data_IF_319407387731
#
_entry.id   IF_319407387731
#
_cell.length_a   1.000
_cell.length_b   1.000
_cell.length_c   1.000
_cell.angle_alpha   90.00
_cell.angle_beta   90.00
_cell.angle_gamma   90.00
#
_symmetry.space_group_name_H-M   'P 1'
#
loop_
_entity.id
_entity.type
_entity.pdbx_description
1 polymer ?
#
# COMPACT_ATOMS: atom_id res chain seq x y z
N UNK A 1 54.15 44.63 -24.34
CA UNK A 1 53.15 43.53 -24.22
C UNK A 1 53.05 42.65 -23.64
N UNK A 2 51.83 42.43 -22.97
CA UNK A 2 51.31 41.68 -21.61
C UNK A 2 50.49 40.63 -22.24
N UNK A 3 50.77 39.07 -22.74
CA UNK A 3 49.74 38.39 -22.74
C UNK A 3 49.11 37.64 -21.37
N UNK A 4 48.05 38.03 -21.33
CA UNK A 4 47.23 37.46 -20.43
C UNK A 4 46.33 36.14 -21.25
N UNK A 5 47.14 34.97 -19.94
CA UNK A 5 46.73 33.76 -19.92
C UNK A 5 45.53 33.37 -19.62
N UNK A 6 44.33 33.37 -19.90
CA UNK A 6 42.94 33.57 -19.86
C UNK A 6 42.92 31.10 -19.85
N UNK A 7 42.91 30.74 -18.24
CA UNK A 7 42.96 29.33 -18.22
C UNK A 7 41.26 29.31 -17.95
N UNK A 8 41.00 28.14 -19.04
CA UNK A 8 39.41 28.22 -18.86
C UNK A 8 39.40 26.90 -18.15
N UNK A 9 38.98 27.13 -17.03
CA UNK A 9 38.74 25.33 -16.18
C UNK A 9 37.35 25.04 -16.25
N UNK A 10 37.57 23.77 -17.26
CA UNK A 10 36.23 23.20 -17.25
C UNK A 10 35.72 21.97 -16.22
N UNK A 11 34.97 22.57 -15.62
CA UNK A 11 34.07 22.28 -14.39
C UNK A 11 33.46 20.47 -14.67
N UNK A 12 34.38 19.18 -14.80
CA UNK A 12 33.90 18.20 -15.27
C UNK A 12 32.34 18.25 -14.42
N UNK A 13 31.44 18.01 -14.30
CA UNK A 13 30.20 17.60 -13.15
C UNK A 13 29.87 16.26 -13.13
N UNK A 14 30.77 15.22 -12.38
CA UNK A 14 30.01 14.09 -12.66
C UNK A 14 28.93 13.92 -12.33
N UNK A 15 28.03 13.67 -13.08
CA UNK A 15 26.79 13.37 -12.18
C UNK A 15 26.65 11.53 -11.23
N UNK A 16 25.68 11.89 -10.65
CA UNK A 16 26.44 10.65 -9.65
C UNK A 16 24.73 10.26 -9.77
N UNK A 17 24.15 9.53 -10.75
CA UNK A 17 23.27 8.87 -10.86
C UNK A 17 22.36 7.92 -9.26
N UNK A 18 21.80 8.21 -8.68
CA UNK A 18 21.71 7.49 -7.57
C UNK A 18 21.06 6.30 -8.39
N UNK A 19 21.06 5.21 -7.70
CA UNK A 19 20.28 3.43 -8.07
C UNK A 19 19.16 3.95 -8.39
N UNK A 20 18.56 3.90 -9.37
CA UNK A 20 16.93 3.51 -9.44
C UNK A 20 16.62 1.97 -8.52
N UNK A 21 16.18 1.91 -7.51
CA UNK A 21 15.30 1.02 -6.88
C UNK A 21 14.34 0.45 -7.90
N UNK A 22 14.42 -0.44 -8.50
CA UNK A 22 13.27 -0.93 -9.37
C UNK A 22 12.40 -1.15 -8.06
N UNK A 23 11.04 -0.69 -7.82
CA UNK A 23 9.70 -1.39 -7.20
C UNK A 23 9.07 -2.55 -8.19
N UNK A 24 8.99 -3.59 -7.27
CA UNK A 24 9.10 -4.60 -6.95
C UNK A 24 7.39 -5.02 -6.82
N UNK A 25 6.29 -5.08 -7.87
CA UNK A 25 4.93 -5.84 -7.63
C UNK A 25 5.36 -7.35 -6.91
N UNK A 26 4.22 -7.34 -5.87
CA UNK A 26 4.59 -8.37 -4.95
C UNK A 26 4.00 -9.87 -5.47
N UNK A 27 4.34 -11.04 -5.52
CA UNK A 27 4.00 -12.21 -6.03
C UNK A 27 3.34 -13.04 -5.63
N UNK A 28 2.23 -12.31 -4.58
CA UNK A 28 1.27 -12.97 -3.32
C UNK A 28 -0.10 -11.85 -3.47
N UNK A 29 -1.21 -12.41 -2.65
CA UNK A 29 -2.48 -11.18 -2.23
C UNK A 29 -1.63 -10.05 -1.10
N UNK A 30 -1.81 -9.20 -1.31
CA UNK A 30 -1.28 -8.12 -0.17
C UNK A 30 -2.50 -7.54 -0.07
N UNK A 31 -1.91 -6.65 1.80
CA UNK A 31 -2.70 -5.37 1.97
C UNK A 31 -2.51 -4.25 1.63
N UNK A 32 -3.53 -3.61 0.56
CA UNK A 32 -3.10 -2.93 -0.64
C UNK A 32 -3.96 -1.08 -0.19
N UNK A 33 -4.38 -1.35 0.79
CA UNK A 33 -5.39 0.06 1.43
C UNK A 33 -6.02 -0.27 2.72
N UNK A 34 -5.70 0.71 3.68
CA UNK A 34 -6.86 0.27 5.19
C UNK A 34 -6.47 1.85 5.63
N UNK A 35 -8.15 2.02 6.20
CA UNK A 35 -8.21 3.27 6.56
C UNK A 35 -9.09 3.07 8.14
N UNK A 36 -8.13 3.34 9.17
CA UNK A 36 -8.15 3.26 10.67
C UNK A 36 -9.04 4.19 11.06
N UNK A 37 -9.10 5.42 10.43
CA UNK A 37 -10.12 6.72 10.99
C UNK A 37 -11.53 7.35 9.91
N UNK A 38 -12.02 6.26 9.33
CA UNK A 38 -12.92 6.75 8.14
C UNK A 38 -13.64 7.97 8.69
N UNK A 39 -14.39 8.69 7.79
CA UNK A 39 -14.77 10.01 8.38
C UNK A 39 -16.57 9.82 8.76
N UNK A 40 -16.61 10.29 9.99
CA UNK A 40 -17.60 9.81 10.68
C UNK A 40 -17.56 9.35 12.00
N UNK A 41 -18.14 8.70 12.61
CA UNK A 41 -18.38 7.76 14.11
C UNK A 41 -17.74 6.40 13.71
N UNK A 42 -17.02 6.11 13.82
CA UNK A 42 -16.52 4.85 13.77
C UNK A 42 -16.81 4.07 14.48
N UNK A 43 -17.12 4.47 15.79
CA UNK A 43 -17.87 3.32 16.75
C UNK A 43 -19.09 3.11 16.65
N UNK A 44 -20.19 3.87 15.66
CA UNK A 44 -21.59 3.52 15.75
C UNK A 44 -21.85 3.11 13.93
N UNK A 45 -21.20 3.94 13.35
CA UNK A 45 -21.73 3.93 11.82
C UNK A 45 -21.28 3.76 10.62
N UNK A 46 -19.82 3.75 11.10
CA UNK A 46 -18.57 4.13 9.80
C UNK A 46 -17.51 3.05 10.38
N UNK A 47 -17.12 2.18 9.39
CA UNK A 47 -16.61 0.98 9.81
C UNK A 47 -15.07 1.21 9.17
N UNK A 48 -14.56 0.89 10.00
CA UNK A 48 -12.37 0.99 9.28
C UNK A 48 -12.43 -0.28 8.33
N UNK A 49 -12.21 -0.45 7.59
CA UNK A 49 -11.48 -1.16 6.66
C UNK A 49 -10.15 -1.89 5.88
N UNK A 50 -10.19 -2.59 5.45
CA UNK A 50 -8.61 -3.21 4.67
C UNK A 50 -9.46 -3.46 3.44
N UNK A 51 -8.42 -3.39 2.83
CA UNK A 51 -8.36 -3.82 1.20
C UNK A 51 -7.57 -4.39 0.60
N UNK A 52 -7.87 -5.65 0.23
CA UNK A 52 -6.71 -6.69 -0.22
C UNK A 52 -6.81 -6.60 -1.80
N UNK A 53 -5.73 -6.90 -2.15
CA UNK A 53 -5.48 -6.95 -3.93
C UNK A 53 -4.68 -7.94 -4.33
N UNK A 54 -4.80 -8.53 -5.17
CA UNK A 54 -4.25 -9.81 -6.01
C UNK A 54 -3.48 -9.22 -7.34
N UNK A 55 -2.48 -8.70 -7.17
CA UNK A 55 -1.12 -8.92 -7.95
C UNK A 55 -0.73 -9.93 -8.86
N UNK A 56 -1.26 -11.22 -8.81
CA UNK A 56 -0.69 -12.28 -9.37
C UNK A 56 -1.84 -12.56 -10.26
N UNK A 57 -1.53 -13.80 -11.50
CA UNK A 57 -1.70 -14.12 -12.22
C UNK A 57 -3.00 -15.01 -12.37
N UNK A 58 -3.14 -15.63 -11.21
CA UNK A 58 -4.53 -16.65 -10.57
C UNK A 58 -5.26 -16.49 -9.76
N UNK A 59 -6.19 -17.01 -9.44
CA UNK A 59 -7.25 -17.15 -8.53
C UNK A 59 -6.46 -17.56 -7.27
N UNK A 60 -7.17 -17.04 -6.09
CA UNK A 60 -6.44 -17.29 -4.50
C UNK A 60 -7.25 -17.72 -3.95
N UNK A 61 -7.79 -18.34 -3.01
CA UNK A 61 -8.80 -18.68 -2.20
C UNK A 61 -8.12 -18.47 -1.02
N UNK A 62 -8.86 -17.51 -0.36
CA UNK A 62 -8.71 -16.88 0.73
C UNK A 62 -9.80 -17.42 2.21
N UNK A 63 -10.09 -18.90 1.92
CA UNK A 63 -10.91 -19.24 2.95
C UNK A 63 -10.41 -19.28 4.32
N UNK A 64 -10.62 -18.65 5.28
CA UNK A 64 -9.90 -19.27 6.85
C UNK A 64 -8.53 -18.44 6.68
N UNK A 65 -8.24 -17.54 6.18
CA UNK A 65 -7.20 -16.58 6.13
C UNK A 65 -7.70 -15.14 7.07
N UNK A 66 -6.97 -14.94 7.80
CA UNK A 66 -7.19 -13.84 8.41
C UNK A 66 -6.57 -12.24 8.25
N UNK A 67 -7.16 -11.37 8.66
CA UNK A 67 -6.84 -9.79 9.00
C UNK A 67 -6.68 -9.47 10.36
N UNK A 68 -5.33 -9.01 11.07
CA UNK A 68 -4.88 -8.86 12.77
C UNK A 68 -4.24 -7.41 12.53
N UNK A 69 -5.20 -6.90 13.69
CA UNK A 69 -4.22 -6.00 14.41
C UNK A 69 -3.92 -7.03 14.95
N UNK A 70 -3.08 -5.90 15.25
CA UNK A 70 -1.76 -6.28 16.11
C UNK A 70 -1.46 -5.46 17.31
N UNK A 71 -0.79 -4.31 17.49
CA UNK A 71 -0.95 -3.64 18.58
C UNK A 71 -1.83 -3.59 19.89
N UNK A 72 -2.92 -2.42 19.63
CA UNK A 72 -3.27 -2.16 20.98
C UNK A 72 -4.90 -3.24 21.65
N UNK A 73 -5.64 -3.34 20.48
CA UNK A 73 -7.13 -3.42 20.21
C UNK A 73 -7.16 -5.44 20.01
N UNK A 74 -6.15 -6.21 19.17
CA UNK A 74 -5.36 -7.27 18.51
C UNK A 74 -7.15 -7.93 18.13
N UNK A 75 -7.10 -7.54 17.54
CA UNK A 75 -8.54 -8.31 16.61
C UNK A 75 -8.27 -8.93 15.77
N UNK A 76 -9.38 -9.84 15.26
CA UNK A 76 -8.91 -10.58 14.39
C UNK A 76 -10.57 -10.52 13.35
N UNK A 77 -9.83 -10.65 11.55
CA UNK A 77 -11.11 -10.86 11.30
C UNK A 77 -10.48 -12.08 10.53
N UNK A 78 -11.64 -13.56 10.57
CA UNK A 78 -11.43 -14.16 9.43
C UNK A 78 -11.98 -14.23 8.61
N UNK A 79 -11.28 -13.91 7.30
CA UNK A 79 -11.91 -14.06 6.08
C UNK A 79 -12.74 -15.61 5.98
N UNK A 80 -14.13 -15.45 5.61
CA UNK A 80 -15.19 -16.47 5.16
C UNK A 80 -14.67 -17.56 4.13
N UNK A 81 -15.15 -19.04 4.64
CA UNK A 81 -14.82 -20.05 3.23
C UNK A 81 -15.75 -19.57 2.04
N UNK A 82 -14.85 -20.14 1.06
CA UNK A 82 -15.00 -19.91 -0.20
C UNK A 82 -14.94 -18.50 -0.41
N UNK A 83 -14.32 -17.44 -0.51
CA UNK A 83 -13.79 -16.29 -0.96
C UNK A 83 -12.64 -15.84 -1.35
N UNK A 84 -12.71 -16.17 -2.80
CA UNK A 84 -11.52 -16.39 -3.86
C UNK A 84 -11.35 -14.69 -4.10
N UNK A 85 -10.35 -14.59 -4.70
CA UNK A 85 -9.74 -13.28 -5.05
C UNK A 85 -8.85 -13.25 -6.60
N UNK A 86 -9.67 -12.56 -7.56
CA UNK A 86 -9.28 -13.23 -9.02
C UNK A 86 -8.06 -11.94 -9.21
N UNK A 87 -7.37 -12.34 -10.28
CA UNK A 87 -6.23 -11.72 -11.17
C UNK A 87 -7.10 -10.17 -11.09
N UNK A 88 -6.03 -9.25 -10.21
CA UNK A 88 -6.15 -7.59 -10.40
C UNK A 88 -7.54 -7.30 -9.83
N UNK A 89 -8.07 -8.22 -8.95
CA UNK A 89 -9.15 -7.67 -8.24
C UNK A 89 -9.18 -6.87 -6.95
N UNK A 90 -10.22 -6.60 -6.49
CA UNK A 90 -10.07 -5.79 -4.99
C UNK A 90 -10.84 -6.27 -4.21
N UNK A 91 -10.47 -6.67 -3.24
CA UNK A 91 -11.71 -7.00 -1.77
C UNK A 91 -11.57 -6.37 -0.56
N UNK A 92 -13.27 -5.35 0.10
CA UNK A 92 -12.77 -4.92 0.89
C UNK A 92 -13.66 -5.79 2.36
N UNK A 93 -12.98 -5.03 3.27
CA UNK A 93 -13.24 -6.13 4.30
C UNK A 93 -13.73 -4.95 5.62
N UNK A 94 -14.54 -4.97 6.37
CA UNK A 94 -15.35 -4.27 7.17
C UNK A 94 -15.07 -5.11 8.39
N UNK A 95 -14.96 -4.18 9.60
CA UNK A 95 -15.01 -4.92 10.94
C UNK A 95 -16.60 -4.36 11.50
N UNK A 96 -17.23 -5.14 12.31
CA UNK A 96 -18.52 -4.44 13.37
C UNK A 96 -18.60 -3.54 13.85
N UNK A 97 -17.23 -3.12 14.55
CA UNK A 97 -16.48 -2.26 15.44
C UNK A 97 -15.65 -1.14 15.46
N UNK A 98 -14.71 -0.93 16.09
CA UNK A 98 -13.68 0.01 16.21
C UNK A 98 -12.75 -1.52 16.12
N UNK A 99 -11.69 -1.45 15.33
CA UNK A 99 -11.20 -2.55 14.66
C UNK A 99 -9.34 -2.04 15.32
N UNK A 100 -9.20 -0.99 14.93
CA UNK A 100 -8.07 -0.44 14.81
C UNK A 100 -7.53 0.62 15.88
N UNK A 101 -6.67 1.14 16.22
CA UNK A 101 -6.31 2.16 17.05
C UNK A 101 -5.71 3.32 16.15
N UNK A 102 -6.56 4.61 15.71
CA UNK A 102 -5.53 5.68 15.04
C UNK A 102 -4.35 6.14 15.16
N UNK A 103 -4.05 6.12 16.70
CA UNK A 103 -2.88 6.39 16.74
C UNK A 103 -1.49 5.85 17.02
N UNK A 104 -1.77 4.43 16.58
CA UNK A 104 -0.40 3.77 16.08
C UNK A 104 -1.41 2.10 15.82
N UNK A 105 -0.90 1.92 14.74
CA UNK A 105 -1.32 0.54 14.17
C UNK A 105 -0.59 -0.61 12.90
N UNK A 106 -0.32 -1.71 13.57
CA UNK A 106 0.26 -2.83 12.33
C UNK A 106 -0.70 -3.44 11.85
N UNK A 107 -1.21 -3.51 11.05
CA UNK A 107 -2.09 -4.97 9.91
C UNK A 107 -1.02 -6.05 9.69
N UNK A 108 -1.78 -6.97 9.98
CA UNK A 108 -1.20 -8.02 9.21
C UNK A 108 -2.26 -9.24 8.72
N UNK A 109 -1.64 -9.75 7.38
CA UNK A 109 -2.35 -10.58 6.59
C UNK A 109 -2.10 -11.95 6.73
N UNK A 110 -2.47 -12.63 7.25
CA UNK A 110 -1.89 -14.51 7.52
C UNK A 110 -3.04 -15.26 6.53
N UNK A 111 -2.43 -16.28 6.17
CA UNK A 111 -3.22 -17.64 4.96
C UNK A 111 -3.67 -17.96 6.47
N UNK A 112 -4.47 -19.24 6.08
CA UNK A 112 -5.40 -20.61 7.32
C UNK A 112 -4.40 -21.15 8.05
N UNK A 113 -3.07 -21.32 7.82
CA UNK A 113 -2.08 -22.12 8.66
C UNK A 113 -1.30 -20.68 9.80
N UNK A 114 -2.31 -19.39 9.71
CA UNK A 114 -1.49 -18.68 10.63
C UNK A 114 -0.04 -18.14 9.96
N UNK A 115 0.31 -18.07 9.02
CA UNK A 115 1.64 -17.84 8.35
C UNK A 115 1.47 -16.47 7.75
N UNK A 116 2.24 -15.27 8.44
CA UNK A 116 1.91 -13.92 7.73
C UNK A 116 2.38 -13.96 6.22
N UNK A 117 1.63 -13.41 5.58
CA UNK A 117 1.50 -13.59 4.34
C UNK A 117 1.83 -11.77 3.80
N UNK A 118 1.76 -10.92 4.41
CA UNK A 118 1.62 -9.66 4.36
C UNK A 118 1.61 -8.89 5.72
N UNK A 119 2.27 -7.41 5.60
CA UNK A 119 2.03 -6.40 6.63
C UNK A 119 1.74 -5.17 6.17
N UNK A 120 1.55 -4.40 6.81
CA UNK A 120 1.72 -2.91 6.79
C UNK A 120 2.67 -2.20 7.40
N UNK A 121 3.49 -1.13 7.10
CA UNK A 121 4.34 -0.26 7.97
C UNK A 121 3.32 -0.14 9.30
N UNK A 122 4.07 0.59 10.15
CA UNK A 122 3.32 1.55 11.28
C UNK A 122 3.12 2.44 10.77
N UNK A 123 1.01 2.62 10.71
CA UNK A 123 0.56 3.19 10.48
C UNK A 123 -0.39 4.55 11.77
N UNK A 124 -0.31 5.71 11.22
CA UNK A 124 -0.93 6.64 12.26
C UNK A 124 -2.10 7.11 11.67
N UNK A 125 -3.23 7.18 11.67
CA UNK A 125 -4.25 8.43 11.21
C UNK A 125 -5.34 8.74 12.43
N UNK A 126 -5.16 10.05 12.54
CA UNK A 126 -5.16 10.90 13.71
C UNK A 126 -6.20 11.72 12.94
N UNK A 127 -6.67 12.39 11.72
CA UNK A 127 -7.49 13.02 11.41
C UNK A 127 -8.58 11.97 10.87
N UNK A 128 -9.97 12.49 10.90
CA UNK A 128 -11.33 11.79 10.91
C UNK A 128 -11.85 12.55 9.26
N UNK A 129 -11.06 12.02 8.43
CA UNK A 129 -11.28 12.83 7.21
C UNK A 129 -11.17 11.20 5.84
N UNK A 130 -10.88 11.56 4.82
CA UNK A 130 -11.57 10.61 4.01
C UNK A 130 -9.94 10.33 2.93
N UNK A 131 -8.97 9.96 4.29
CA UNK A 131 -7.63 9.77 3.74
C UNK A 131 -7.82 8.21 4.14
N UNK A 132 -7.04 7.35 3.90
CA UNK A 132 -6.17 6.25 4.00
C UNK A 132 -4.94 5.97 4.18
N UNK A 133 -4.71 5.12 4.20
CA UNK A 133 -3.33 4.49 4.95
C UNK A 133 -3.08 3.27 3.40
N UNK A 134 -2.60 3.52 1.84
CA UNK A 134 -2.54 2.87 0.77
C UNK A 134 -0.96 2.63 0.42
N UNK A 135 -0.74 1.48 -0.26
CA UNK A 135 0.22 1.61 -1.22
C UNK A 135 -0.09 2.61 -2.42
N UNK A 136 1.28 2.90 -2.85
CA UNK A 136 1.40 3.97 -3.94
C UNK A 136 0.81 3.63 -5.18
N UNK A 137 1.01 2.40 -5.34
CA UNK A 137 0.52 1.81 -6.51
C UNK A 137 0.13 0.01 -6.17
N UNK A 138 -0.86 0.17 -6.71
CA UNK A 138 -1.34 -1.77 -6.65
C UNK A 138 -0.45 -2.63 -6.27
N UNK A 139 -0.35 -3.51 -4.95
CA UNK A 139 0.68 -4.72 -5.21
C UNK A 139 2.28 -4.25 -4.82
N UNK A 140 2.49 -2.79 -4.56
CA UNK A 140 4.11 -1.93 -4.49
C UNK A 140 3.96 -2.15 -3.17
N UNK A 141 5.64 -2.20 -2.73
CA UNK A 141 6.19 -1.34 -1.54
C UNK A 141 5.69 -0.42 -0.92
N UNK A 142 5.88 0.51 -1.72
CA UNK A 142 5.66 1.76 -1.12
C UNK A 142 4.55 1.80 -0.45
N UNK A 143 4.10 3.22 0.68
CA UNK A 143 3.15 3.40 0.97
C UNK A 143 2.81 5.22 1.05
N UNK A 144 1.57 5.82 1.18
CA UNK A 144 1.33 6.83 1.29
C UNK A 144 0.24 7.22 2.45
N UNK A 145 -0.12 8.20 2.46
CA UNK A 145 -1.19 8.32 3.05
C UNK A 145 -1.93 10.03 1.76
N UNK A 146 -3.14 9.49 1.35
CA UNK A 146 -3.59 9.85 0.46
C UNK A 146 -5.44 9.71 0.28
N UNK A 147 -5.74 10.53 -0.19
CA UNK A 147 -7.37 10.45 -0.30
C UNK A 147 -7.65 8.40 -0.98
N UNK A 148 -8.46 8.04 -0.13
CA UNK A 148 -9.18 6.53 -0.04
C UNK A 148 -9.33 5.93 -1.46
N UNK A 149 -9.32 5.40 -1.67
CA UNK A 149 -9.71 4.79 -3.05
C UNK A 149 -10.26 3.47 -3.11
N UNK A 150 -10.73 2.72 -1.90
CA UNK A 150 -11.99 1.71 -1.89
C UNK A 150 -12.21 0.87 -2.72
N UNK A 151 -11.95 -0.27 -2.96
CA UNK A 151 -12.33 -0.69 -4.71
C UNK A 151 -12.20 -0.27 -5.81
N UNK A 152 -11.13 0.48 -5.67
CA UNK A 152 -10.62 1.02 -7.31
C UNK A 152 -8.95 1.24 -6.83
N UNK A 153 -8.11 1.40 -8.16
CA UNK A 153 -6.34 0.98 -7.96
C UNK A 153 -6.36 2.72 -7.32
N UNK A 154 -4.98 2.45 -6.50
CA UNK A 154 -4.77 3.39 -5.67
C UNK A 154 -3.41 4.34 -6.65
N UNK A 155 -3.15 4.00 -7.55
CA UNK A 155 -2.61 5.06 -8.36
C UNK A 155 -2.60 4.29 -9.72
N UNK A 156 -2.62 5.36 -10.72
CA UNK A 156 -1.72 4.99 -12.29
C UNK A 156 -0.62 4.76 -12.65
N UNK A 157 -0.10 3.66 -12.47
CA UNK A 157 1.08 3.43 -13.14
C UNK A 157 1.44 4.13 -14.53
N UNK A 158 1.83 5.42 -14.78
CA UNK A 158 2.35 6.01 -15.90
C UNK A 158 3.29 5.45 -16.40
N UNK A 159 3.22 3.81 -16.79
CA UNK A 159 4.46 3.32 -18.07
C UNK A 159 4.90 4.30 -18.82
N UNK A 160 6.38 4.89 -18.70
CA UNK A 160 6.79 6.40 -19.64
C UNK A 160 7.43 4.76 -20.44
N UNK A 161 6.73 5.59 -21.59
CA UNK A 161 6.67 4.51 -23.32
C UNK A 161 8.30 5.52 -23.36
N UNK A 162 9.33 4.53 -23.61
CA UNK A 162 10.75 5.22 -24.09
C UNK A 162 10.38 4.92 -25.49
N UNK A 163 8.97 5.56 -26.22
CA UNK A 163 9.44 5.83 -27.57
C UNK A 163 10.73 6.94 -27.99
N UNK A 164 11.84 6.29 -28.47
CA UNK A 164 12.79 7.12 -29.20
C UNK A 164 12.49 7.52 -30.22
N UNK A 165 12.55 8.57 -30.43
CA UNK A 165 12.29 9.12 -32.26
C UNK A 165 12.89 8.97 -32.95
N UNK A 166 12.68 7.99 -33.91
CA UNK A 166 13.59 7.49 -35.43
C UNK A 166 13.83 8.66 -36.27
#
# INVERSE_FOLDING_TARGET
>A
MNNLLIILSVILVAGISAPAYAQTISDHVVINEVDTNPFGDDSQSISEWVELYNPTDSDVDLSGWEIASTTVLKKTLTIPDGTIISPGDFLIFNYEKIWFTDSSELVELRNADGVIIDTTPFIVDLENDFSSWQRSYDGFSDWEFSLASAGSSNGKFIEFSNSSPV
#
